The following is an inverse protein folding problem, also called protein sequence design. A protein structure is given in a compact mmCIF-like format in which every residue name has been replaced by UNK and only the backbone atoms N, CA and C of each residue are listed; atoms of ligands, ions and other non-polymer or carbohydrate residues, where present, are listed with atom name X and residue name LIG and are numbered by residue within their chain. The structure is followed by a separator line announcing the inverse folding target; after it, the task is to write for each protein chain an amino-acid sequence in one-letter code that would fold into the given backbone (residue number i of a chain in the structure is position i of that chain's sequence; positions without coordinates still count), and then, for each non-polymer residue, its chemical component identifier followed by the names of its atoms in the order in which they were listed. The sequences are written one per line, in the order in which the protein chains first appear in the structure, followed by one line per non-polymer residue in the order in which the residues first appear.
data_IF_971314030214
#
_entry.id   IF_971314030214
#
_cell.length_a   1.000
_cell.length_b   1.000
_cell.length_c   1.000
_cell.angle_alpha   90.00
_cell.angle_beta   90.00
_cell.angle_gamma   90.00
#
_symmetry.space_group_name_H-M   'P 1'
#
loop_
_entity.id
_entity.type
_entity.pdbx_description
1 polymer ?
#
# COMPACT_ATOMS: atom_id res chain seq x y z
N UNK A 1 12.74 12.23 13.56
CA UNK A 1 13.48 13.35 13.80
C UNK A 1 13.99 14.16 12.99
N UNK A 2 14.56 13.84 11.62
CA UNK A 2 15.40 14.56 10.38
C UNK A 2 14.16 15.57 9.71
N UNK A 3 12.88 15.13 9.69
CA UNK A 3 12.16 15.95 9.06
C UNK A 3 11.66 17.23 9.89
N UNK A 4 11.40 17.22 11.43
CA UNK A 4 11.36 18.15 12.60
C UNK A 4 12.39 18.48 12.50
N UNK A 5 13.66 18.80 12.67
CA UNK A 5 15.12 19.65 12.55
C UNK A 5 15.18 20.48 11.05
N UNK A 6 14.81 19.37 10.37
CA UNK A 6 15.26 19.91 8.58
C UNK A 6 14.17 21.26 8.19
N UNK A 7 13.27 20.91 8.54
CA UNK A 7 11.88 22.26 8.50
C UNK A 7 12.28 23.05 9.65
N UNK A 8 13.09 22.95 10.75
CA UNK A 8 13.22 24.17 11.80
C UNK A 8 14.51 24.86 11.01
N UNK A 9 15.54 24.36 10.83
CA UNK A 9 16.94 24.55 10.36
C UNK A 9 16.04 25.57 8.98
N UNK A 10 15.26 24.68 8.00
CA UNK A 10 15.03 25.52 6.72
C UNK A 10 14.23 26.87 6.96
N UNK A 11 13.23 26.89 8.46
CA UNK A 11 12.35 27.86 8.23
C UNK A 11 13.51 29.30 9.36
N UNK A 12 14.26 28.78 10.00
CA UNK A 12 15.27 29.68 10.78
C UNK A 12 16.33 30.16 9.36
N UNK A 13 16.77 29.75 8.54
CA UNK A 13 17.40 30.05 7.11
C UNK A 13 16.97 30.90 6.18
N UNK A 14 15.13 30.89 6.78
CA UNK A 14 14.59 31.41 4.87
C UNK A 14 14.86 30.58 3.96
N UNK A 15 14.66 29.86 3.96
CA UNK A 15 14.29 28.50 2.78
C UNK A 15 12.98 28.51 2.51
N UNK A 16 12.32 28.75 3.24
CA UNK A 16 10.63 28.50 3.39
C UNK A 16 10.44 29.60 3.32
N UNK A 17 10.38 30.82 2.90
CA UNK A 17 9.74 31.75 2.02
C UNK A 17 8.80 31.44 1.11
N UNK A 18 7.66 31.91 1.05
CA UNK A 18 6.74 31.89 -0.13
C UNK A 18 6.24 30.31 0.25
N UNK A 19 6.44 29.39 1.10
CA UNK A 19 6.27 28.18 1.37
C UNK A 19 4.86 28.16 3.00
N UNK A 20 3.79 27.47 2.83
CA UNK A 20 3.74 27.10 4.15
C UNK A 20 3.83 25.52 3.95
N UNK A 21 4.91 24.76 5.23
CA UNK A 21 5.33 23.36 5.57
C UNK A 21 4.73 23.42 6.69
N UNK A 22 4.02 21.89 6.34
CA UNK A 22 3.50 21.11 6.99
C UNK A 22 3.83 19.81 7.31
N UNK A 23 3.85 19.20 8.86
CA UNK A 23 4.58 18.67 9.23
C UNK A 23 3.53 17.56 9.69
N UNK A 24 3.28 15.93 8.55
CA UNK A 24 2.25 15.16 8.98
C UNK A 24 3.11 13.57 9.79
N UNK A 25 2.29 13.45 10.83
CA UNK A 25 2.97 12.53 11.89
C UNK A 25 2.16 11.66 11.99
N UNK A 26 1.72 10.76 11.29
CA UNK A 26 0.61 9.61 12.25
C UNK A 26 1.26 8.25 12.54
N UNK A 27 0.33 7.71 13.42
CA UNK A 27 0.32 6.57 14.47
C UNK A 27 -0.03 4.94 13.64
N UNK A 28 -1.14 5.17 12.19
CA UNK A 28 -2.04 4.27 11.63
C UNK A 28 -1.16 3.79 10.33
N UNK A 29 0.22 3.33 10.59
CA UNK A 29 0.57 3.44 8.94
C UNK A 29 0.46 1.68 8.53
N UNK A 30 -0.49 0.60 9.22
CA UNK A 30 -0.89 -0.47 9.13
C UNK A 30 -1.83 -0.09 7.61
N UNK A 31 -2.92 0.92 7.68
CA UNK A 31 -3.48 1.61 7.06
C UNK A 31 -3.82 1.84 6.19
N UNK A 32 -2.56 1.87 5.15
CA UNK A 32 -2.78 1.91 3.84
C UNK A 32 -2.88 3.41 3.42
N UNK A 33 -2.63 4.26 4.09
CA UNK A 33 -3.47 5.90 3.37
C UNK A 33 -4.28 6.69 4.03
N UNK A 34 -4.89 5.48 4.98
CA UNK A 34 -6.14 6.08 5.92
C UNK A 34 -6.48 7.22 6.56
N UNK A 35 -5.05 7.27 7.05
CA UNK A 35 -4.62 8.25 7.94
C UNK A 35 -4.62 9.87 7.20
N UNK A 36 -3.64 10.12 6.13
CA UNK A 36 -4.02 11.11 5.24
C UNK A 36 -5.15 11.00 4.72
N UNK A 37 -5.99 9.80 4.04
CA UNK A 37 -7.23 10.49 3.59
C UNK A 37 -8.60 10.63 4.45
N UNK A 38 -8.01 10.46 6.08
CA UNK A 38 -9.12 10.79 6.73
C UNK A 38 -8.69 12.63 7.36
N UNK A 39 -7.69 12.84 7.39
CA UNK A 39 -7.16 14.03 7.62
C UNK A 39 -7.78 15.22 6.54
N UNK A 40 -7.38 14.98 5.04
CA UNK A 40 -8.23 15.41 4.29
C UNK A 40 -9.20 15.64 4.20
N UNK A 41 -10.18 14.58 4.40
CA UNK A 41 -11.51 14.93 4.57
C UNK A 41 -12.32 15.36 5.62
N UNK A 42 -11.49 15.12 7.04
CA UNK A 42 -12.09 16.12 8.07
C UNK A 42 -11.28 17.48 8.04
N UNK A 43 -10.35 18.19 7.60
CA UNK A 43 -9.75 19.30 7.27
C UNK A 43 -9.46 19.45 5.82
N UNK A 44 -10.54 20.17 5.33
CA UNK A 44 -10.61 20.73 3.61
C UNK A 44 -9.80 21.83 3.02
N UNK A 45 -8.99 22.66 4.25
CA UNK A 45 -8.00 23.51 3.85
C UNK A 45 -6.89 22.95 3.85
N UNK A 46 -6.06 21.44 4.23
CA UNK A 46 -5.13 20.84 3.99
C UNK A 46 -5.25 20.42 2.49
N UNK A 47 -4.43 21.02 2.01
CA UNK A 47 -4.37 20.85 0.42
C UNK A 47 -2.91 21.00 0.21
N UNK A 48 -1.65 20.10 -0.17
CA UNK A 48 -0.63 20.42 -0.02
C UNK A 48 -0.33 20.08 -1.75
N UNK A 49 0.47 21.23 -2.23
CA UNK A 49 1.13 21.13 -3.39
C UNK A 49 1.93 20.03 -3.82
N UNK A 50 2.60 19.67 -3.03
CA UNK A 50 3.53 18.16 -2.89
C UNK A 50 3.66 17.37 -1.84
N UNK A 51 4.33 16.61 -1.61
CA UNK A 51 4.74 15.41 -0.69
C UNK A 51 5.63 15.32 -0.48
N UNK A 52 6.72 15.23 0.69
CA UNK A 52 7.65 14.22 0.98
C UNK A 52 7.72 13.35 1.92
N UNK A 53 7.43 12.10 1.36
CA UNK A 53 7.32 10.93 2.01
C UNK A 53 8.23 10.08 3.03
N UNK A 54 8.60 9.99 4.43
CA UNK A 54 9.32 9.86 5.51
C UNK A 54 9.75 8.25 5.20
N UNK A 55 9.39 7.90 4.49
CA UNK A 55 9.57 6.14 4.79
C UNK A 55 11.43 5.71 4.18
N UNK A 56 11.74 4.43 4.44
CA UNK A 56 13.26 4.56 3.92
C UNK A 56 13.28 4.16 2.93
N UNK A 57 14.38 4.52 1.97
CA UNK A 57 14.83 5.05 1.00
C UNK A 57 16.11 4.46 0.18
N UNK A 58 16.65 3.95 1.76
CA UNK A 58 18.14 4.21 1.81
C UNK A 58 18.84 5.36 1.12
N UNK A 59 18.61 6.62 1.49
CA UNK A 59 19.01 8.05 0.90
C UNK A 59 18.74 8.45 -0.39
N UNK A 60 17.65 7.53 -1.28
CA UNK A 60 17.27 7.41 -3.00
C UNK A 60 16.12 8.67 -2.54
N UNK A 61 16.02 8.73 -4.22
CA UNK A 61 14.82 9.55 -4.00
C UNK A 61 13.48 8.24 -4.78
N UNK A 62 12.78 8.13 -4.63
CA UNK A 62 11.38 7.22 -4.31
C UNK A 62 10.38 7.87 -5.01
N UNK A 63 9.73 7.95 -6.68
CA UNK A 63 8.84 8.38 -6.86
C UNK A 63 7.69 7.38 -7.34
N UNK A 64 7.37 6.49 -6.79
CA UNK A 64 6.18 5.53 -6.93
C UNK A 64 6.23 4.24 -6.22
N UNK A 65 4.85 3.57 -6.29
CA UNK A 65 5.29 1.92 -6.06
C UNK A 65 3.43 1.33 -6.30
N UNK A 66 3.42 0.39 -6.39
CA UNK A 66 2.55 -0.62 -6.54
C UNK A 66 0.77 -0.13 -5.60
N UNK A 67 -0.21 -0.36 -6.95
CA UNK A 67 -1.23 -0.04 -5.80
C UNK A 67 -1.68 -1.67 -4.74
N UNK A 68 -2.75 -1.34 -4.47
CA UNK A 68 -2.95 -3.05 -3.54
C UNK A 68 -4.57 -2.87 -3.22
N UNK A 69 -4.85 -4.37 -3.35
CA UNK A 69 -6.52 -4.35 -2.88
C UNK A 69 -6.39 -5.58 -2.27
N UNK A 70 -7.10 -5.38 -1.16
CA UNK A 70 -7.61 -6.74 -0.14
C UNK A 70 -8.91 -7.46 -0.33
N UNK A 71 -8.62 -8.49 -1.17
CA UNK A 71 -10.12 -9.23 -1.60
C UNK A 71 -10.33 -10.88 -0.59
N UNK A 72 -11.47 -10.85 0.07
CA UNK A 72 -11.98 -12.06 0.38
C UNK A 72 -12.83 -12.73 -0.67
N UNK A 73 -12.72 -14.33 -0.41
CA UNK A 73 -13.53 -15.53 -1.27
C UNK A 73 -14.22 -15.88 -0.05
N UNK A 74 -15.65 -15.91 0.21
CA UNK A 74 -16.49 -16.44 0.79
C UNK A 74 -17.14 -17.53 -0.21
N UNK A 75 -16.95 -18.84 0.54
CA UNK A 75 -17.55 -20.14 -0.15
C UNK A 75 -18.38 -20.43 1.09
N UNK A 76 -19.99 -20.62 0.58
CA UNK A 76 -21.00 -21.45 1.01
C UNK A 76 -21.66 -23.03 0.67
N UNK A 77 -21.13 -23.48 1.87
CA UNK A 77 -21.11 -25.19 1.64
C UNK A 77 -22.86 -25.28 2.71
N UNK A 78 -22.88 -26.97 2.75
CA UNK A 78 -23.98 -27.16 3.71
C UNK A 78 -23.06 -28.32 4.82
N UNK A 79 -23.23 -28.06 5.89
CA UNK A 79 -23.15 -29.54 6.56
C UNK A 79 -23.70 -30.74 6.64
N UNK A 80 -22.70 -31.53 7.04
CA UNK A 80 -23.07 -32.82 7.50
C UNK A 80 -22.40 -33.42 8.23
N UNK A 81 -22.73 -34.48 8.32
CA UNK A 81 -21.78 -35.96 9.31
C UNK A 81 -20.78 -36.04 8.17
N UNK A 82 -19.57 -36.22 8.33
CA UNK A 82 -17.87 -36.44 8.03
C UNK A 82 -18.33 -38.02 7.15
N UNK A 83 -19.57 -39.29 7.98
CA UNK A 83 -19.39 -40.17 7.29
C UNK A 83 -20.82 -40.32 6.50
N UNK A 84 -21.48 -39.10 6.14
CA UNK A 84 -22.47 -39.09 5.03
C UNK A 84 -21.93 -38.02 4.27
N UNK A 85 -20.82 -37.85 3.94
CA UNK A 85 -20.44 -36.31 3.24
C UNK A 85 -21.25 -36.12 2.29
N UNK A 86 -21.56 -37.41 1.38
CA UNK A 86 -22.19 -37.17 -0.08
C UNK A 86 -23.56 -36.21 0.08
N UNK A 87 -24.18 -36.22 1.75
CA UNK A 87 -25.35 -35.05 1.52
C UNK A 87 -24.87 -33.71 1.99
N UNK A 88 -23.64 -33.17 2.27
CA UNK A 88 -23.65 -32.14 2.25
C UNK A 88 -22.32 -31.37 1.51
N UNK A 89 -22.06 -30.44 1.11
CA UNK A 89 -22.02 -29.37 0.30
C UNK A 89 -20.33 -28.79 1.24
N UNK A 90 -19.06 -29.38 0.88
CA UNK A 90 -17.22 -28.87 1.25
C UNK A 90 -17.34 -27.53 1.26
N UNK A 91 -17.28 -26.94 2.03
CA UNK A 91 -17.19 -25.36 1.71
C UNK A 91 -15.50 -25.18 1.18
N UNK A 92 -14.63 -25.79 2.10
CA UNK A 92 -13.23 -25.64 1.37
C UNK A 92 -13.65 -26.33 -0.05
N UNK A 93 -13.40 -26.97 -0.82
CA UNK A 93 -13.69 -28.02 -1.63
C UNK A 93 -13.93 -26.67 -2.94
N UNK A 94 -15.24 -26.17 -2.75
CA UNK A 94 -15.16 -24.91 -3.59
C UNK A 94 -13.92 -24.05 -3.82
N UNK A 95 -13.58 -23.80 -2.92
CA UNK A 95 -11.79 -22.42 -3.01
C UNK A 95 -11.38 -23.33 -3.46
N UNK A 96 -10.68 -24.66 -3.61
CA UNK A 96 -9.55 -25.28 -4.17
C UNK A 96 -9.38 -24.96 -5.47
N UNK A 97 -10.85 -24.72 -6.35
CA UNK A 97 -10.46 -24.69 -8.07
C UNK A 97 -10.01 -22.40 -7.76
N UNK A 98 -10.29 -21.85 -7.16
CA UNK A 98 -10.12 -20.77 -6.85
C UNK A 98 -8.61 -20.55 -6.43
N UNK A 99 -8.40 -21.43 -5.30
CA UNK A 99 -6.55 -21.14 -4.63
C UNK A 99 -5.93 -21.51 -5.90
N UNK A 100 -5.83 -22.40 -6.95
CA UNK A 100 -5.14 -23.35 -7.54
C UNK A 100 -4.78 -22.07 -8.81
N UNK A 101 -5.98 -21.70 -9.18
CA UNK A 101 -6.38 -20.49 -10.63
C UNK A 101 -5.46 -18.92 -9.86
N UNK A 102 -5.76 -18.34 -8.70
CA UNK A 102 -4.83 -17.48 -8.14
C UNK A 102 -3.52 -18.01 -8.63
N UNK A 103 -2.85 -18.71 -7.70
CA UNK A 103 -1.49 -19.06 -8.21
C UNK A 103 -1.59 -19.07 -9.91
N UNK A 104 -1.83 -19.62 -10.54
CA UNK A 104 -1.75 -20.19 -12.08
C UNK A 104 -2.00 -18.49 -12.27
N UNK A 105 -2.65 -17.38 -11.90
CA UNK A 105 -3.03 -16.49 -12.69
C UNK A 105 -1.86 -15.37 -12.33
N UNK A 106 -0.83 -15.59 -11.60
CA UNK A 106 0.37 -14.39 -11.02
C UNK A 106 1.22 -13.96 -11.89
N UNK A 107 1.71 -15.49 -13.03
CA UNK A 107 2.27 -14.85 -14.34
C UNK A 107 1.60 -14.17 -15.03
N UNK A 108 0.49 -13.94 -14.85
CA UNK A 108 -0.50 -13.66 -15.98
C UNK A 108 -0.76 -11.96 -15.90
N UNK A 109 -0.50 -11.82 -14.86
CA UNK A 109 -1.05 -9.67 -14.34
C UNK A 109 -0.24 -8.88 -15.21
N UNK A 110 -0.21 -7.71 -14.68
CA UNK A 110 0.24 -6.75 -15.62
C UNK A 110 1.74 -6.58 -15.27
N UNK A 111 2.55 -5.62 -16.07
CA UNK A 111 3.90 -5.58 -16.41
C UNK A 111 3.87 -4.57 -16.51
N UNK A 112 4.80 -3.24 -15.53
CA UNK A 112 5.25 -2.13 -15.88
C UNK A 112 6.31 -2.18 -15.93
N UNK A 113 7.48 -1.33 -16.68
CA UNK A 113 8.89 -1.43 -17.00
C UNK A 113 9.15 -0.46 -16.12
N UNK A 114 8.48 0.08 -15.05
CA UNK A 114 8.55 0.83 -13.91
C UNK A 114 8.58 -0.14 -12.09
N UNK A 115 6.97 -0.12 -12.35
CA UNK A 115 6.50 -0.99 -11.04
C UNK A 115 7.28 -2.22 -10.81
N UNK A 116 7.16 -2.85 -12.21
CA UNK A 116 7.40 -4.25 -12.48
C UNK A 116 6.20 -5.34 -12.24
N UNK A 117 5.78 -6.47 -12.28
CA UNK A 117 4.49 -7.43 -12.31
C UNK A 117 3.88 -6.82 -11.29
N UNK A 118 2.42 -7.14 -11.67
CA UNK A 118 1.58 -7.10 -10.34
C UNK A 118 1.47 -8.87 -9.75
N UNK A 119 0.99 -8.67 -8.29
CA UNK A 119 1.55 -9.86 -7.30
C UNK A 119 -0.06 -10.22 -6.74
N UNK A 120 0.04 -11.88 -6.59
CA UNK A 120 -1.66 -11.94 -6.28
C UNK A 120 -0.93 -13.35 -5.23
N UNK A 121 -1.79 -13.08 -3.71
CA UNK A 121 -1.51 -13.91 -2.93
C UNK A 121 -2.83 -14.45 -2.26
N UNK A 122 -2.65 -15.42 -1.85
CA UNK A 122 -3.51 -16.47 -0.46
C UNK A 122 -3.03 -16.00 0.85
N UNK A 123 -3.65 -15.13 1.13
CA UNK A 123 -2.49 -14.68 2.41
C UNK A 123 -2.74 -15.28 3.88
N UNK A 124 -4.09 -15.58 3.82
CA UNK A 124 -5.00 -16.26 4.88
C UNK A 124 -6.08 -17.28 4.50
N UNK A 125 -6.46 -18.24 5.41
CA UNK A 125 -7.96 -18.80 5.22
C UNK A 125 -8.35 -19.27 6.60
N UNK A 126 -9.76 -19.06 6.67
CA UNK A 126 -10.95 -19.40 7.45
C UNK A 126 -11.49 -20.54 7.23
N UNK A 127 -11.93 -21.27 8.18
CA UNK A 127 -13.02 -22.04 8.25
C UNK A 127 -14.17 -22.50 9.27
N UNK A 128 -15.08 -22.23 9.22
CA UNK A 128 -16.14 -22.94 10.00
C UNK A 128 -16.53 -23.99 9.66
N UNK A 129 -16.55 -25.07 10.68
CA UNK A 129 -16.94 -26.44 10.79
C UNK A 129 -17.83 -26.49 12.12
N UNK A 130 -19.11 -27.07 12.52
CA UNK A 130 -19.75 -27.44 13.85
C UNK A 130 -18.57 -28.32 14.51
N UNK A 131 -17.49 -29.17 14.16
CA UNK A 131 -16.92 -30.41 14.39
C UNK A 131 -15.67 -30.79 13.36
N UNK A 132 -14.95 -31.27 13.94
CA UNK A 132 -13.65 -31.86 13.23
C UNK A 132 -14.61 -33.39 12.35
N UNK A 133 -15.98 -33.73 12.79
CA UNK A 133 -16.49 -34.83 12.16
C UNK A 133 -17.67 -34.14 10.95
N UNK A 134 -17.71 -33.20 10.79
CA UNK A 134 -18.48 -32.43 10.27
C UNK A 134 -18.06 -31.69 8.80
N UNK A 135 -18.94 -31.94 7.38
CA UNK A 135 -18.79 -31.23 6.76
C UNK A 135 -18.85 -29.74 6.42
N UNK A 136 -17.46 -29.12 5.92
CA UNK A 136 -17.64 -27.71 6.63
C UNK A 136 -18.32 -26.50 5.75
N UNK A 137 -19.10 -25.56 6.18
CA UNK A 137 -20.21 -25.03 5.99
C UNK A 137 -20.01 -23.91 5.18
N UNK A 138 -18.73 -22.93 5.56
CA UNK A 138 -18.33 -21.88 5.61
C UNK A 138 -16.53 -22.06 5.23
N UNK A 139 -16.27 -21.59 4.05
CA UNK A 139 -14.76 -21.39 4.13
C UNK A 139 -14.35 -19.92 3.77
N UNK A 140 -13.56 -19.25 3.81
CA UNK A 140 -12.99 -17.88 3.25
C UNK A 140 -11.52 -17.89 3.42
N UNK A 141 -10.69 -17.49 2.08
CA UNK A 141 -10.12 -17.21 1.95
C UNK A 141 -9.61 -15.78 1.50
N UNK A 142 -8.27 -14.84 1.97
CA UNK A 142 -8.33 -13.38 2.08
C UNK A 142 -7.06 -13.50 1.13
N UNK A 143 -7.20 -12.54 0.66
CA UNK A 143 -5.78 -12.45 -1.01
C UNK A 143 -5.64 -10.56 -0.93
N UNK A 144 -4.32 -10.89 -0.83
CA UNK A 144 -3.37 -9.50 -1.14
C UNK A 144 -3.23 -9.54 -2.56
N UNK A 145 -3.65 -8.20 -3.31
CA UNK A 145 -3.36 -7.82 -4.89
C UNK A 145 -2.49 -6.87 -5.17
N UNK A 146 -1.44 -7.29 -5.59
CA UNK A 146 -0.43 -5.71 -5.75
C UNK A 146 -0.61 -5.16 -7.24
N UNK A 147 -1.49 -4.46 -7.57
CA UNK A 147 -1.43 -3.89 -8.97
C UNK A 147 -0.21 -3.03 -9.50
N UNK A 148 -0.13 -3.28 -10.67
CA UNK A 148 0.59 -2.32 -11.13
C UNK A 148 -0.18 -0.94 -12.33
N UNK A 149 0.36 -0.84 -13.21
CA UNK A 149 -0.07 0.60 -14.06
C UNK A 149 -1.47 -0.13 -14.73
N UNK A 150 -2.18 0.02 -15.22
CA UNK A 150 -3.38 0.06 -16.29
C UNK A 150 -4.35 -0.69 -15.32
N UNK A 151 -4.27 -1.67 -14.17
CA UNK A 151 -4.81 -2.49 -13.37
C UNK A 151 -5.84 -1.79 -12.98
N UNK A 152 -7.17 -2.20 -12.93
CA UNK A 152 -8.17 -1.78 -11.90
C UNK A 152 -8.81 -2.62 -11.04
N UNK A 153 -9.35 -2.05 -10.24
CA UNK A 153 -10.02 -2.80 -9.11
C UNK A 153 -11.45 -3.48 -9.98
N UNK A 154 -12.00 -3.25 -10.10
CA UNK A 154 -13.43 -3.69 -11.28
C UNK A 154 -12.62 -5.67 -12.13
N UNK A 155 -10.99 -4.72 -12.11
CA UNK A 155 -10.61 -6.29 -13.17
C UNK A 155 -9.89 -6.92 -12.47
N UNK A 156 -9.61 -6.67 -10.82
CA UNK A 156 -8.72 -7.32 -10.50
C UNK A 156 -10.09 -8.35 -9.55
N UNK A 157 -10.93 -7.63 -9.46
CA UNK A 157 -12.12 -8.53 -9.05
C UNK A 157 -12.72 -9.48 -9.72
N UNK A 158 -12.99 -9.04 -11.05
CA UNK A 158 -13.40 -9.96 -12.41
C UNK A 158 -12.25 -11.15 -13.11
N UNK A 159 -11.23 -10.64 -12.38
CA UNK A 159 -9.58 -11.97 -12.64
C UNK A 159 -10.34 -13.28 -11.66
N UNK A 160 -10.48 -12.68 -10.42
CA UNK A 160 -10.61 -13.74 -9.18
C UNK A 160 -12.32 -14.43 -9.42
N UNK A 161 -13.06 -13.65 -9.57
CA UNK A 161 -14.69 -14.12 -9.97
C UNK A 161 -14.47 -15.28 -10.93
N UNK A 162 -13.74 -14.95 -12.04
CA UNK A 162 -13.38 -15.91 -13.55
C UNK A 162 -12.75 -17.43 -13.24
N UNK A 163 -12.14 -17.51 -11.80
CA UNK A 163 -11.74 -18.90 -11.11
C UNK A 163 -13.11 -19.59 -10.76
N UNK A 164 -13.95 -19.16 -10.49
CA UNK A 164 -14.91 -19.88 -10.09
C UNK A 164 -16.09 -20.92 -10.58
N UNK A 165 -15.75 -22.00 -10.39
CA UNK A 165 -16.31 -22.90 -11.66
C UNK A 165 -17.81 -22.32 -11.45
N UNK A 166 -18.41 -22.51 -12.94
CA UNK A 166 -19.84 -22.48 -13.37
C UNK A 166 -20.94 -22.62 -12.22
N UNK A 167 -20.81 -23.68 -11.99
CA UNK A 167 -21.69 -24.62 -10.57
C UNK A 167 -21.45 -24.51 -9.14
N UNK A 168 -20.83 -23.53 -9.26
CA UNK A 168 -20.28 -22.99 -7.40
C UNK A 168 -20.50 -21.32 -7.47
N UNK A 169 -20.96 -20.58 -8.81
CA UNK A 169 -21.22 -18.99 -8.62
C UNK A 169 -22.36 -18.75 -7.53
N UNK A 170 -23.16 -19.71 -7.63
CA UNK A 170 -24.48 -18.94 -6.63
C UNK A 170 -23.78 -19.19 -5.17
N UNK A 171 -22.25 -20.17 -4.58
CA UNK A 171 -22.02 -20.42 -3.35
C UNK A 171 -20.61 -19.80 -3.08
N UNK A 172 -20.11 -19.30 -3.54
CA UNK A 172 -19.03 -18.29 -4.43
C UNK A 172 -18.75 -17.01 -3.92
N UNK A 173 -18.52 -16.31 -3.54
CA UNK A 173 -18.56 -14.56 -3.44
C UNK A 173 -17.02 -13.86 -3.64
N UNK A 174 -17.20 -13.49 -4.31
CA UNK A 174 -15.70 -12.36 -3.93
C UNK A 174 -16.05 -10.73 -3.54
N UNK A 175 -15.15 -10.43 -2.52
CA UNK A 175 -15.65 -8.73 -2.53
C UNK A 175 -14.10 -8.37 -1.92
N UNK A 176 -14.60 -7.10 -2.43
CA UNK A 176 -13.10 -6.27 -1.56
C UNK A 176 -13.49 -5.85 -0.14
N UNK A 177 -12.34 -5.97 0.53
CA UNK A 177 -12.63 -5.90 2.47
C UNK A 177 -12.20 -4.33 2.23
N UNK A 178 -12.44 -3.87 3.83
CA UNK A 178 -13.10 -2.28 4.29
C UNK A 178 -12.42 -2.43 5.12
N UNK A 179 -11.64 -0.78 5.31
CA UNK A 179 -10.85 -0.88 7.02
C UNK A 179 -11.91 -0.01 7.81
N UNK A 180 -12.85 -0.07 8.81
CA UNK A 180 -13.88 -0.22 9.54
C UNK A 180 -13.46 0.18 11.20
N UNK A 181 -12.17 -0.57 11.13
CA UNK A 181 -11.78 -0.52 12.73
C UNK A 181 -11.55 0.77 13.43
N UNK A 182 -12.24 0.68 14.94
CA UNK A 182 -12.17 1.92 15.41
C UNK A 182 -10.82 2.23 15.93
N UNK A 183 -10.52 3.90 15.78
CA UNK A 183 -9.34 4.30 16.44
C UNK A 183 -9.39 4.58 17.97
N UNK A 184 -8.65 4.83 18.03
CA UNK A 184 -8.07 4.39 19.67
C UNK A 184 -9.40 5.55 20.59
N UNK A 185 -9.81 6.33 19.96
CA UNK A 185 -10.76 7.49 20.66
C UNK A 185 -12.18 6.84 19.99
N UNK A 186 -12.23 5.66 19.68
CA UNK A 186 -13.70 5.12 19.15
C UNK A 186 -14.28 5.83 17.84
N UNK A 187 -13.46 6.53 17.21
CA UNK A 187 -13.63 7.62 15.30
C UNK A 187 -13.50 6.15 15.02
N UNK A 188 -14.26 5.90 13.49
CA UNK A 188 -14.60 5.02 12.58
C UNK A 188 -14.27 5.85 11.38
N UNK A 189 -14.03 5.22 10.17
CA UNK A 189 -13.64 5.82 8.92
C UNK A 189 -13.75 4.84 8.32
N UNK A 190 -14.70 4.43 7.40
CA UNK A 190 -14.71 3.19 6.91
C UNK A 190 -13.92 3.79 5.59
N UNK A 191 -12.85 2.77 4.92
CA UNK A 191 -12.36 2.78 3.78
C UNK A 191 -11.90 1.75 3.34
N UNK A 192 -12.54 1.56 1.89
CA UNK A 192 -12.22 0.27 1.08
C UNK A 192 -10.93 -0.09 0.73
N UNK A 193 -10.53 -1.00 0.97
CA UNK A 193 -8.51 -1.49 0.80
C UNK A 193 -8.71 -1.85 -0.67
N UNK A 194 -8.87 -0.48 -1.21
CA UNK A 194 -8.59 -0.58 -2.25
C UNK A 194 -7.56 0.68 -2.90
N UNK A 195 -6.47 0.88 -3.29
CA UNK A 195 -5.61 2.28 -3.59
C UNK A 195 -5.08 1.84 -5.00
N UNK A 196 -5.01 2.54 -5.54
CA UNK A 196 -4.22 2.57 -7.06
C UNK A 196 -2.79 2.65 -7.11
N UNK A 197 -1.95 1.85 -8.66
CA UNK A 197 -1.14 1.99 -7.96
C UNK A 197 -0.39 3.70 -8.69
N UNK A 198 0.78 3.78 -8.03
CA UNK A 198 1.22 5.26 -8.68
C UNK A 198 2.82 5.57 -8.82
N UNK A 199 2.86 6.71 -9.88
CA UNK A 199 4.46 6.75 -9.91
C UNK A 199 4.47 8.33 -10.66
N UNK A 200 4.62 9.47 -10.59
CA UNK A 200 5.18 10.90 -10.90
C UNK A 200 6.14 10.89 -11.87
N UNK A 201 6.70 11.37 -12.74
CA UNK A 201 7.48 11.02 -14.08
C UNK A 201 9.01 11.54 -13.13
N UNK A 202 9.81 10.57 -14.16
CA UNK A 202 11.12 11.35 -13.42
C UNK A 202 11.23 12.32 -13.95
N UNK A 203 10.72 13.44 -15.04
CA UNK A 203 11.30 14.67 -15.08
C UNK A 203 10.57 15.69 -14.42
N UNK A 204 9.23 15.69 -13.85
CA UNK A 204 8.37 16.10 -13.05
C UNK A 204 9.85 16.81 -11.58
N UNK A 205 8.95 17.97 -12.00
CA UNK A 205 9.74 19.28 -10.94
C UNK A 205 10.64 18.81 -9.59
N UNK A 206 9.12 18.10 -9.02
CA UNK A 206 9.49 17.63 -7.18
C UNK A 206 10.71 16.74 -7.43
N UNK A 207 10.56 15.65 -8.19
CA UNK A 207 11.68 14.63 -8.55
C UNK A 207 12.95 15.08 -8.80
N UNK A 208 12.87 16.16 -9.64
CA UNK A 208 14.19 17.08 -9.99
C UNK A 208 14.98 17.54 -8.72
N UNK A 209 14.20 17.97 -7.91
CA UNK A 209 14.78 19.05 -7.14
C UNK A 209 14.83 17.88 -5.94
N UNK A 210 14.48 16.73 -5.81
CA UNK A 210 14.71 15.46 -4.57
C UNK A 210 15.80 15.24 -5.26
N UNK A 211 16.27 14.76 -6.87
CA UNK A 211 17.81 14.68 -6.87
C UNK A 211 19.13 15.65 -6.99
N UNK A 212 18.61 16.88 -7.43
CA UNK A 212 19.73 17.80 -6.34
C UNK A 212 19.68 18.29 -5.33
N UNK A 213 18.68 18.09 -4.94
CA UNK A 213 18.90 18.05 -3.04
C UNK A 213 19.67 16.97 -2.61
N UNK A 214 19.42 15.81 -2.76
CA UNK A 214 20.91 14.83 -2.58
C UNK A 214 22.24 15.07 -3.22
N UNK A 215 22.16 15.59 -4.70
CA UNK A 215 23.63 15.63 -5.16
C UNK A 215 24.45 16.92 -3.98
N UNK A 216 23.42 17.82 -3.83
CA UNK A 216 24.39 19.39 -2.88
C UNK A 216 24.47 19.26 -1.57
N UNK A 217 23.78 17.83 -0.93
CA UNK A 217 23.80 17.33 0.37
C UNK A 217 24.97 16.18 0.18
N UNK A 218 25.67 15.83 -0.96
CA UNK A 218 27.10 15.06 -0.90
C UNK A 218 26.62 13.45 -1.02
N UNK A 219 25.33 13.21 -1.76
CA UNK A 219 25.41 11.54 -2.37
C UNK A 219 25.28 11.56 -3.01
N UNK A 220 25.94 10.33 -3.80
CA UNK A 220 26.50 9.86 -5.02
C UNK A 220 24.68 10.02 -5.92
N UNK A 221 25.26 10.29 -7.06
CA UNK A 221 24.18 10.25 -8.07
C UNK A 221 23.47 8.64 -8.39
N UNK A 222 22.19 8.49 -8.44
CA UNK A 222 21.57 7.68 -8.64
C UNK A 222 20.35 8.18 -8.98
N UNK A 223 19.44 7.13 -9.90
CA UNK A 223 17.78 7.18 -10.87
C UNK A 223 16.77 7.00 -9.65
N UNK A 224 15.84 7.90 -9.74
CA UNK A 224 14.87 7.82 -8.82
C UNK A 224 14.34 6.69 -8.61
N UNK A 225 13.88 5.39 -7.48
CA UNK A 225 13.70 4.49 -7.57
C UNK A 225 12.04 4.05 -7.26
N UNK A 226 12.09 3.30 -6.42
CA UNK A 226 10.27 2.86 -6.14
C UNK A 226 10.05 1.88 -5.13
N UNK A 227 9.82 2.09 -4.08
CA UNK A 227 9.29 1.20 -3.25
C UNK A 227 8.65 -0.44 -3.58
N UNK A 228 9.29 -1.51 -2.80
CA UNK A 228 8.85 -2.74 -2.92
C UNK A 228 7.52 -2.60 -2.39
N UNK A 229 7.12 -2.18 -0.77
CA UNK A 229 5.78 -2.04 -0.24
C UNK A 229 4.74 -0.85 -0.21
N UNK A 230 3.38 -0.63 0.23
CA UNK A 230 2.57 0.55 0.00
C UNK A 230 3.35 1.27 1.09
N UNK A 231 3.05 2.86 1.00
CA UNK A 231 3.44 3.78 1.89
C UNK A 231 1.99 4.56 1.68
N UNK A 232 1.66 5.97 2.94
CA UNK A 232 0.53 6.69 2.90
C UNK A 232 0.55 7.68 1.18
N UNK A 233 2.07 7.48 0.51
CA UNK A 233 1.14 7.67 -0.78
C UNK A 233 0.90 7.00 -2.01
N UNK A 234 0.29 5.76 -1.55
CA UNK A 234 -1.74 5.32 -2.14
C UNK A 234 -2.07 6.36 -2.08
N UNK A 235 -2.81 7.29 -1.15
CA UNK A 235 -3.52 8.18 -0.99
C UNK A 235 -3.05 9.40 -1.56
N UNK A 236 -1.74 9.87 -1.16
CA UNK A 236 -1.57 11.41 -1.92
C UNK A 236 -1.37 11.37 -3.39
N UNK A 237 -0.38 10.22 -3.74
CA UNK A 237 -0.21 10.31 -5.28
C UNK A 237 -1.62 9.10 -5.59
N UNK A 238 -1.65 8.36 -5.20
CA UNK A 238 -2.80 6.93 -5.83
C UNK A 238 -4.40 8.19 -6.14
N UNK A 239 -4.96 8.11 -5.08
CA UNK A 239 -5.88 8.68 -4.71
C UNK A 239 -6.47 10.51 -4.80
N UNK A 240 -5.62 10.95 -4.38
CA UNK A 240 -5.72 12.76 -4.28
C UNK A 240 -4.95 13.23 -5.38
N UNK A 241 -4.12 12.29 -6.50
CA UNK A 241 -3.46 13.09 -7.15
C UNK A 241 -2.05 14.27 -7.28
N UNK A 242 -1.87 14.07 -5.68
CA UNK A 242 -0.82 15.08 -5.15
C UNK A 242 0.76 14.26 -5.82
N UNK A 243 1.20 15.11 -6.23
CA UNK A 243 2.70 15.31 -6.56
C UNK A 243 3.64 14.41 -5.84
N UNK A 244 4.19 13.12 -5.28
CA UNK A 244 4.72 12.88 -4.21
C UNK A 244 5.95 12.43 -4.36
N UNK A 245 6.96 12.44 -3.63
CA UNK A 245 8.41 11.71 -3.56
C UNK A 245 8.43 10.95 -2.27
N UNK A 246 9.56 10.16 -2.25
CA UNK A 246 10.01 9.87 -1.30
C UNK A 246 11.26 9.93 -0.88
N UNK A 247 11.83 10.10 0.30
CA UNK A 247 13.23 10.47 0.82
C UNK A 247 13.28 9.92 2.34
N UNK A 248 14.16 9.31 2.63
CA UNK A 248 14.50 8.92 4.07
C UNK A 248 15.74 7.72 4.12
N UNK A 249 16.35 8.00 5.50
CA UNK A 249 17.17 6.56 5.63
C UNK A 249 16.57 5.65 5.94
N UNK A 250 17.56 4.53 6.15
CA UNK A 250 17.27 3.32 6.78
C UNK A 250 16.91 2.57 5.58
N UNK A 251 16.83 1.08 5.33
CA UNK A 251 16.78 -0.34 4.49
C UNK A 251 15.49 -0.42 4.25
N UNK A 252 14.77 -0.69 3.47
CA UNK A 252 13.50 -1.30 3.16
C UNK A 252 13.16 -2.86 3.82
N UNK A 253 14.63 -3.44 3.61
CA UNK A 253 14.78 -4.48 3.19
C UNK A 253 14.71 -5.38 4.88
N UNK A 254 15.67 -3.95 6.12
CA UNK A 254 15.19 -4.49 7.20
C UNK A 254 14.25 -3.92 8.02
N UNK A 255 13.37 -3.46 7.43
CA UNK A 255 12.16 -2.88 8.04
C UNK A 255 11.45 -3.67 8.62
N UNK A 256 10.88 -3.51 9.87
CA UNK A 256 10.11 -5.29 10.74
C UNK A 256 10.42 -5.89 10.98
N UNK A 257 12.07 -5.80 11.02
CA UNK A 257 13.05 -7.25 11.49
C UNK A 257 13.17 -6.42 12.77
N UNK A 258 14.22 -7.77 13.27
CA UNK A 258 15.00 -7.58 14.99
C UNK A 258 16.41 -6.85 14.24
N UNK A 259 16.59 -6.72 13.22
CA UNK A 259 17.77 -5.83 12.92
C UNK A 259 17.23 -4.35 12.32
N UNK A 260 16.22 -4.13 12.28
CA UNK A 260 15.63 -2.71 12.03
C UNK A 260 16.65 -1.82 12.22
N UNK A 261 17.54 -0.74 11.36
CA UNK A 261 18.80 0.19 11.98
C UNK A 261 18.34 1.36 11.26
N UNK A 262 18.97 2.02 11.90
CA UNK A 262 20.07 3.78 10.45
C UNK A 262 20.83 4.32 11.51
N UNK A 263 21.77 4.42 10.55
CA UNK A 263 22.74 5.27 10.80
C UNK A 263 22.47 6.65 11.01
N UNK A 264 22.65 7.11 12.52
CA UNK A 264 22.58 8.84 12.93
C UNK A 264 23.22 9.49 11.52
N UNK A 265 24.54 9.45 11.03
CA UNK A 265 24.51 10.33 9.61
C UNK A 265 23.64 10.70 9.03
N UNK A 266 22.99 9.27 8.11
CA UNK A 266 22.02 9.45 7.55
C UNK A 266 20.76 10.02 8.08
N UNK A 267 20.37 10.46 9.61
CA UNK A 267 19.39 10.97 9.70
C UNK A 267 19.56 12.60 9.69
N UNK A 268 21.23 12.92 10.08
CA UNK A 268 21.72 14.47 9.91
C UNK A 268 21.75 14.98 8.13
N UNK A 269 21.86 13.86 7.41
CA UNK A 269 21.57 14.15 5.74
C UNK A 269 20.09 14.45 5.80
N UNK A 270 19.29 13.28 6.11
CA UNK A 270 18.29 13.80 5.41
C UNK A 270 17.12 14.93 6.35
N UNK A 271 17.89 15.50 7.10
CA UNK A 271 17.72 16.39 7.74
C UNK A 271 17.84 18.01 6.75
N UNK A 272 19.20 17.79 6.34
CA UNK A 272 19.87 18.64 5.40
C UNK A 272 18.86 18.52 4.04
N UNK A 273 18.31 17.71 3.67
CA UNK A 273 17.42 16.94 2.65
C UNK A 273 15.92 18.01 2.73
N UNK A 274 15.53 17.64 3.50
CA UNK A 274 14.20 18.25 4.17
C UNK A 274 14.22 19.99 4.35
N UNK A 275 15.31 20.41 4.75
CA UNK A 275 15.44 21.72 4.92
C UNK A 275 15.62 21.85 3.29
N UNK A 276 16.19 21.44 2.37
CA UNK A 276 16.63 22.09 1.21
C UNK A 276 15.54 21.94 -0.21
N UNK A 277 14.56 20.99 0.02
CA UNK A 277 14.28 20.45 -1.08
C UNK A 277 13.06 21.28 -1.74
N UNK A 278 12.24 22.18 -0.74
CA UNK A 278 11.29 22.97 -1.04
C UNK A 278 11.70 24.39 -1.98
N UNK A 279 13.10 24.54 -1.62
CA UNK A 279 14.06 25.78 -1.92
C UNK A 279 14.49 25.29 -3.37
N UNK A 280 14.47 24.35 -4.14
CA UNK A 280 14.67 24.25 -5.50
C UNK A 280 13.54 23.48 -6.11
N UNK A 281 12.47 23.67 -5.84
CA UNK A 281 11.43 23.24 -6.77
C UNK A 281 10.95 24.35 -7.16
N UNK A 282 10.94 24.13 -9.11
CA UNK A 282 10.54 25.50 -9.59
C UNK A 282 9.27 25.45 -10.65
#
# INVERSE_FOLDING_TARGET
PGMVYGLSAARDLGLLEGWTAWYFGNMEEWCDGIAPNTFVEVDPKVKPDFVVIGEPTKMNIYRGHKGRIELKVTAKGVSAHAASNQIGINAIYLLLPVIAGIRDLEPQLGDDPFLGNGKITVSDMQVKTPSINAVPDEAVIFIDRRMTFGETKEEAIAQVEALIPEESKDRVKVEALFYDVPSYTGFVFPVEKYFPAWAIPEDHALVQAGLETRRLIGLEDAPAGKWAFSTNGIYWAGKAGIPSIGFGPGDEVTAHTVNDSVKLDDVVKAAEFYALVASLIK
#
